data_IF_634502696163
#
_entry.id   IF_634502696163
#
_cell.length_a   1.000
_cell.length_b   1.000
_cell.length_c   1.000
_cell.angle_alpha   90.00
_cell.angle_beta   90.00
_cell.angle_gamma   90.00
#
_symmetry.space_group_name_H-M   'P 1'
#
loop_
_entity.id
_entity.type
_entity.pdbx_description
1 polymer ?
#
# COMPACT_ATOMS: atom_id res chain seq x y z
N UNK A 1 -16.63 -15.28 28.25
CA UNK A 1 -15.90 -16.18 27.26
C UNK A 1 -14.67 -16.68 28.62
N UNK A 2 -14.72 -18.07 28.24
CA UNK A 2 -13.36 -18.55 28.40
C UNK A 2 -12.42 -18.58 27.60
N UNK A 3 -11.10 -18.31 27.48
CA UNK A 3 -10.21 -18.75 26.66
C UNK A 3 -9.53 -20.18 26.38
N UNK A 4 -9.88 -21.02 25.15
CA UNK A 4 -9.75 -22.31 24.66
C UNK A 4 -8.05 -22.35 24.27
N UNK A 5 -7.28 -23.19 24.94
CA UNK A 5 -5.94 -23.49 24.35
C UNK A 5 -6.10 -24.78 23.51
N UNK A 6 -5.43 -24.52 22.35
CA UNK A 6 -4.97 -25.48 21.39
C UNK A 6 -3.55 -25.34 21.00
N UNK A 7 -3.30 -26.40 21.36
CA UNK A 7 -1.67 -27.00 20.98
C UNK A 7 -1.78 -27.23 19.35
N UNK A 8 -1.06 -26.88 18.60
CA UNK A 8 -0.99 -26.97 17.08
C UNK A 8 0.23 -27.95 17.20
N UNK A 9 0.09 -28.97 16.76
CA UNK A 9 0.79 -30.63 16.72
C UNK A 9 1.40 -30.83 15.24
N UNK A 10 2.71 -30.11 14.67
CA UNK A 10 3.56 -30.40 13.83
C UNK A 10 3.01 -31.98 13.00
N UNK A 11 2.47 -31.75 12.30
CA UNK A 11 1.99 -33.47 11.77
C UNK A 11 3.39 -33.91 10.56
N UNK A 12 4.42 -34.60 10.89
CA UNK A 12 5.65 -34.24 10.48
C UNK A 12 6.66 -35.23 11.19
N UNK A 13 7.80 -36.06 10.65
CA UNK A 13 8.77 -36.81 10.94
C UNK A 13 9.93 -36.40 12.41
N UNK A 14 10.00 -36.86 13.32
CA UNK A 14 10.88 -35.86 14.21
C UNK A 14 12.00 -35.14 13.76
N UNK A 15 12.81 -35.20 12.31
CA UNK A 15 13.87 -35.10 11.76
C UNK A 15 13.20 -34.07 11.04
N UNK A 16 14.22 -32.87 11.05
CA UNK A 16 14.41 -31.45 10.74
C UNK A 16 14.46 -31.72 9.33
N UNK A 17 13.91 -30.84 8.38
CA UNK A 17 14.52 -30.44 6.88
C UNK A 17 15.99 -30.29 6.78
N UNK A 18 16.60 -30.41 5.80
CA UNK A 18 18.04 -29.83 5.75
C UNK A 18 18.39 -28.36 5.84
N UNK A 19 16.98 -27.73 5.18
CA UNK A 19 17.34 -26.34 5.13
C UNK A 19 17.38 -25.86 6.23
N UNK A 20 16.33 -26.30 7.73
CA UNK A 20 16.60 -25.62 9.26
C UNK A 20 18.22 -26.00 10.01
N UNK A 21 19.25 -26.81 9.22
CA UNK A 21 20.30 -27.16 9.88
C UNK A 21 21.26 -26.02 8.43
N UNK A 22 20.89 -25.65 7.58
CA UNK A 22 21.38 -24.69 6.23
C UNK A 22 21.47 -23.51 6.80
N UNK A 23 20.51 -23.26 7.47
CA UNK A 23 20.14 -21.91 8.51
C UNK A 23 20.65 -21.80 9.66
N UNK A 24 21.21 -22.75 10.23
CA UNK A 24 21.49 -22.76 11.91
C UNK A 24 20.31 -22.66 12.79
N UNK A 25 19.01 -22.97 12.15
CA UNK A 25 18.05 -22.71 13.21
C UNK A 25 17.75 -23.95 14.22
N UNK A 26 17.07 -23.28 15.20
CA UNK A 26 17.00 -23.83 16.23
C UNK A 26 15.68 -24.81 15.92
N UNK A 27 15.69 -26.05 16.82
CA UNK A 27 14.87 -27.41 16.26
C UNK A 27 13.35 -26.39 16.68
N UNK A 28 13.16 -25.44 17.52
CA UNK A 28 11.71 -25.06 17.77
C UNK A 28 11.03 -24.33 16.54
N UNK A 29 12.42 -23.23 16.51
CA UNK A 29 12.15 -22.06 15.19
C UNK A 29 11.94 -22.33 13.76
N UNK A 30 12.48 -24.08 13.75
CA UNK A 30 11.77 -24.57 12.33
C UNK A 30 10.81 -25.45 12.31
N UNK A 31 10.05 -25.67 13.60
CA UNK A 31 9.11 -26.53 13.70
C UNK A 31 7.99 -25.38 13.22
N UNK A 32 8.17 -24.37 14.23
CA UNK A 32 7.52 -23.23 13.74
C UNK A 32 7.13 -21.84 12.68
N UNK A 33 8.79 -22.24 11.79
CA UNK A 33 8.33 -21.74 10.31
C UNK A 33 7.69 -22.77 10.24
N UNK A 34 7.50 -24.54 9.65
CA UNK A 34 6.88 -25.16 8.84
C UNK A 34 5.27 -24.98 9.43
N UNK A 35 5.26 -24.68 10.64
CA UNK A 35 3.44 -24.81 10.80
C UNK A 35 3.09 -23.47 10.69
N UNK A 36 4.13 -22.38 10.34
CA UNK A 36 3.28 -21.16 9.66
C UNK A 36 3.27 -21.26 8.16
N UNK A 37 3.90 -22.34 7.12
CA UNK A 37 3.38 -22.58 6.00
C UNK A 37 4.78 -22.54 5.15
N UNK A 38 6.37 -22.08 6.05
CA UNK A 38 7.65 -22.03 5.13
C UNK A 38 8.47 -23.55 5.03
N UNK A 39 8.11 -24.30 4.35
CA UNK A 39 8.29 -25.85 3.72
C UNK A 39 9.59 -25.42 3.12
N UNK A 40 9.85 -24.86 2.51
CA UNK A 40 10.99 -25.45 1.40
C UNK A 40 12.35 -23.90 1.91
N UNK A 41 13.55 -23.99 1.28
CA UNK A 41 14.77 -23.49 1.76
C UNK A 41 14.49 -22.14 0.93
N UNK A 42 14.09 -22.02 -0.16
CA UNK A 42 13.94 -20.63 -1.02
C UNK A 42 13.02 -19.97 -0.03
N UNK A 43 11.73 -20.45 0.48
CA UNK A 43 10.91 -19.33 1.41
C UNK A 43 10.98 -19.02 2.57
N UNK A 44 12.26 -20.10 3.50
CA UNK A 44 12.74 -19.43 5.09
C UNK A 44 13.49 -17.80 4.59
N UNK A 45 15.03 -18.67 3.21
CA UNK A 45 15.52 -17.82 2.96
C UNK A 45 15.02 -16.38 2.46
N UNK A 46 14.16 -16.08 1.72
CA UNK A 46 13.19 -14.88 1.29
C UNK A 46 12.37 -14.62 2.42
N UNK A 47 11.80 -15.01 3.78
CA UNK A 47 11.22 -14.69 4.46
C UNK A 47 12.25 -13.83 5.69
N UNK A 48 13.66 -14.65 5.97
CA UNK A 48 14.73 -14.25 6.73
C UNK A 48 15.37 -13.10 6.13
N UNK A 49 15.38 -13.11 4.74
CA UNK A 49 16.80 -12.12 4.19
C UNK A 49 16.31 -11.66 2.94
N UNK A 50 15.35 -10.27 2.97
CA UNK A 50 14.96 -9.67 1.94
C UNK A 50 16.09 -10.27 0.46
N UNK A 51 16.97 -9.99 0.77
CA UNK A 51 18.12 -9.76 -0.14
C UNK A 51 17.90 -11.03 -1.07
N UNK A 52 17.47 -12.41 -0.48
CA UNK A 52 17.29 -13.86 -1.01
C UNK A 52 15.81 -14.14 -1.58
N UNK A 53 14.62 -12.68 -1.14
CA UNK A 53 13.47 -12.41 -1.41
C UNK A 53 14.10 -12.49 -3.32
N UNK A 54 12.83 -12.69 -4.19
CA UNK A 54 12.55 -12.90 -5.13
C UNK A 54 11.22 -12.03 -5.46
N UNK A 55 11.06 -11.02 -6.00
CA UNK A 55 9.91 -10.03 -6.06
C UNK A 55 8.90 -10.46 -7.27
N UNK A 56 7.49 -10.46 -7.02
CA UNK A 56 6.89 -11.08 -8.05
C UNK A 56 6.92 -10.16 -9.28
N UNK A 57 6.68 -10.57 -10.29
CA UNK A 57 6.33 -9.55 -11.72
C UNK A 57 5.21 -8.54 -11.23
N UNK A 58 4.98 -7.54 -11.30
CA UNK A 58 3.62 -6.98 -11.80
C UNK A 58 2.51 -7.33 -12.67
N UNK A 59 3.08 -8.19 -13.51
CA UNK A 59 1.91 -8.03 -14.47
C UNK A 59 1.18 -9.55 -13.91
N UNK A 60 1.45 -10.00 -12.90
CA UNK A 60 0.99 -11.26 -12.19
C UNK A 60 0.16 -10.59 -10.95
N UNK A 61 -0.13 -9.46 -10.89
CA UNK A 61 -1.53 -8.97 -10.26
C UNK A 61 -2.45 -8.71 -12.04
N UNK A 62 -3.44 -9.12 -11.85
CA UNK A 62 -4.92 -9.06 -12.39
C UNK A 62 -5.11 -7.51 -12.33
N UNK A 63 -5.90 -6.94 -13.72
CA UNK A 63 -6.01 -5.74 -14.34
C UNK A 63 -4.59 -4.82 -14.16
N UNK A 64 -3.46 -5.39 -13.82
CA UNK A 64 -2.28 -3.95 -13.62
C UNK A 64 -1.98 -3.58 -14.74
N UNK A 65 -1.87 -4.59 -16.05
CA UNK A 65 -1.00 -4.23 -17.23
C UNK A 65 -2.52 -3.37 -17.97
N UNK A 66 -3.56 -3.35 -17.39
CA UNK A 66 -4.24 -2.40 -17.98
C UNK A 66 -4.89 -1.06 -17.35
N UNK A 67 -4.18 -1.07 -16.22
CA UNK A 67 -4.25 0.10 -14.91
C UNK A 67 -3.30 0.68 -15.92
N UNK A 68 -1.89 0.18 -15.80
CA UNK A 68 -0.72 1.07 -16.27
C UNK A 68 -1.38 1.85 -17.78
N UNK A 69 -1.48 0.91 -18.39
CA UNK A 69 -1.84 1.22 -20.02
C UNK A 69 -3.01 2.95 -19.74
N UNK A 70 -4.06 2.42 -19.22
CA UNK A 70 -5.17 3.79 -18.97
C UNK A 70 -4.33 5.13 -18.45
N UNK A 71 -3.16 4.32 -17.38
CA UNK A 71 -2.75 5.78 -16.72
C UNK A 71 -1.68 6.59 -18.38
N UNK A 72 -0.94 5.55 -18.56
CA UNK A 72 -0.26 6.43 -19.84
C UNK A 72 -0.58 6.99 -20.87
N UNK A 73 -1.85 6.18 -21.47
CA UNK A 73 -3.03 7.12 -22.46
C UNK A 73 -3.15 8.14 -21.66
N UNK A 74 -3.56 8.28 -20.86
CA UNK A 74 -4.05 9.50 -20.51
C UNK A 74 -3.67 10.56 -19.86
N UNK A 75 -1.98 10.18 -19.94
CA UNK A 75 -0.81 11.46 -19.30
C UNK A 75 -0.26 11.91 -20.65
N UNK A 76 0.12 10.68 -21.76
CA UNK A 76 -0.17 10.81 -23.32
C UNK A 76 -1.40 12.22 -24.00
N UNK A 77 -2.38 12.19 -23.31
CA UNK A 77 -3.27 12.96 -24.29
C UNK A 77 -3.67 14.18 -22.99
N UNK A 78 -2.46 14.23 -22.41
CA UNK A 78 -2.38 15.46 -21.47
C UNK A 78 -3.68 15.90 -21.00
N UNK A 79 -4.66 15.35 -20.15
CA UNK A 79 -5.65 15.40 -19.58
C UNK A 79 -4.75 14.99 -18.31
N UNK A 80 -5.96 15.56 -16.89
CA UNK A 80 -5.72 15.71 -15.78
C UNK A 80 -6.40 13.81 -15.09
N UNK A 81 -5.48 13.81 -14.28
CA UNK A 81 -6.01 11.85 -13.35
C UNK A 81 -6.44 12.74 -11.85
N UNK A 82 -7.54 12.12 -11.49
CA UNK A 82 -8.25 12.75 -10.23
C UNK A 82 -7.95 11.34 -9.74
N UNK A 83 -7.00 11.45 -8.52
CA UNK A 83 -7.05 10.17 -7.30
C UNK A 83 -7.94 10.97 -6.09
N UNK A 84 -8.23 9.43 -5.95
CA UNK A 84 -9.73 9.63 -4.67
C UNK A 84 -9.22 8.78 -3.59
N UNK A 85 -8.13 9.16 -3.15
CA UNK A 85 -7.64 8.70 -1.32
C UNK A 85 -8.57 7.84 -0.75
N UNK A 86 -8.36 6.73 -0.09
CA UNK A 86 -8.93 6.74 1.26
C UNK A 86 -8.35 7.59 2.26
N UNK A 87 -9.03 7.53 3.62
CA UNK A 87 -8.94 8.72 4.84
C UNK A 87 -7.53 8.31 5.48
N UNK A 88 -7.20 6.59 5.68
CA UNK A 88 -6.53 6.22 6.53
C UNK A 88 -4.99 6.34 5.80
N UNK A 89 -4.14 5.69 6.92
CA UNK A 89 -2.64 5.90 6.49
C UNK A 89 -2.25 5.31 5.18
N UNK A 90 -2.80 4.49 4.92
CA UNK A 90 -2.69 2.94 3.80
C UNK A 90 -3.40 3.66 2.40
N UNK A 91 -4.36 4.66 2.93
CA UNK A 91 -5.07 5.25 1.52
C UNK A 91 -4.25 6.49 1.28
N UNK A 92 -3.77 7.15 2.24
CA UNK A 92 -2.60 8.28 2.21
C UNK A 92 -1.80 8.08 1.58
N UNK A 93 -0.83 7.11 1.54
CA UNK A 93 0.64 6.38 1.09
C UNK A 93 0.14 5.87 -0.11
N UNK A 94 -0.86 5.11 -0.56
CA UNK A 94 -1.66 4.76 -1.59
C UNK A 94 -1.42 5.84 -2.94
N UNK A 95 -2.34 6.74 -2.62
CA UNK A 95 -2.44 8.52 -3.42
C UNK A 95 -1.12 8.94 -3.07
N UNK A 96 -0.40 9.08 -2.33
CA UNK A 96 1.01 9.95 -2.58
C UNK A 96 1.92 9.15 -3.26
N UNK A 97 2.16 8.05 -3.27
CA UNK A 97 3.06 7.17 -4.18
C UNK A 97 2.16 7.45 -5.80
N UNK A 98 1.28 6.93 -5.81
CA UNK A 98 1.07 7.48 -7.38
C UNK A 98 1.10 9.00 -7.85
N UNK A 99 0.24 9.82 -7.02
CA UNK A 99 0.95 11.09 -6.89
C UNK A 99 2.08 11.78 -7.60
N UNK A 100 3.33 11.54 -6.81
CA UNK A 100 4.72 11.27 -6.92
C UNK A 100 5.24 10.36 -8.05
N UNK A 101 4.60 9.72 -8.16
CA UNK A 101 5.12 8.95 -9.38
C UNK A 101 4.50 9.31 -11.02
N UNK A 102 3.50 10.23 -10.93
CA UNK A 102 2.53 10.61 -11.96
C UNK A 102 3.23 11.56 -12.37
N UNK A 103 3.27 12.63 -11.38
CA UNK A 103 4.22 13.93 -11.55
C UNK A 103 5.72 13.86 -12.30
N UNK A 104 6.21 12.53 -12.06
CA UNK A 104 7.82 12.42 -12.44
C UNK A 104 7.62 11.98 -14.33
N UNK A 105 6.16 11.42 -14.76
CA UNK A 105 6.08 11.25 -15.76
C UNK A 105 5.01 12.27 -16.84
N UNK A 106 5.39 13.45 -16.07
CA UNK A 106 5.05 14.96 -16.30
C UNK A 106 3.18 15.41 -16.47
N UNK A 107 2.86 14.29 -15.25
CA UNK A 107 1.30 14.54 -14.95
C UNK A 107 0.98 15.58 -13.93
N UNK A 108 -0.31 15.91 -14.18
CA UNK A 108 -0.81 17.16 -12.53
C UNK A 108 -2.04 16.55 -12.33
N UNK A 109 -1.72 15.44 -11.22
CA UNK A 109 -2.79 14.94 -10.69
C UNK A 109 -3.39 15.49 -9.85
N UNK A 110 -4.89 15.47 -9.74
CA UNK A 110 -5.94 16.47 -8.79
C UNK A 110 -6.19 15.39 -7.82
N UNK A 111 -5.74 15.67 -6.43
CA UNK A 111 -5.62 15.10 -5.26
C UNK A 111 -6.54 15.00 -4.56
N UNK A 112 -8.14 13.89 -3.96
CA UNK A 112 -9.14 14.20 -3.10
C UNK A 112 -8.47 13.31 -2.09
N UNK A 113 -8.71 13.54 -1.02
CA UNK A 113 -8.37 12.55 -0.24
C UNK A 113 -10.03 12.41 0.77
N UNK A 114 -10.64 11.15 0.84
CA UNK A 114 -12.32 11.42 1.29
C UNK A 114 -12.11 11.16 2.70
N UNK A 115 -13.50 12.07 3.43
CA UNK A 115 -13.47 11.91 4.59
C UNK A 115 -14.05 10.51 5.47
N UNK A 116 -14.22 9.82 4.56
CA UNK A 116 -15.08 8.59 4.98
C UNK A 116 -14.60 7.46 3.47
N UNK A 117 -14.34 6.03 4.03
CA UNK A 117 -14.15 5.11 3.41
C UNK A 117 -15.04 5.01 2.61
N UNK A 118 -15.10 4.64 0.78
CA UNK A 118 -15.44 4.60 -0.04
C UNK A 118 -15.86 5.87 -1.12
N UNK A 119 -16.28 5.45 -2.72
CA UNK A 119 -16.40 7.05 -3.25
C UNK A 119 -17.70 7.60 -3.88
N UNK A 120 -17.60 9.19 -3.07
CA UNK A 120 -18.78 9.05 -2.76
C UNK A 120 -19.61 9.87 -4.07
N UNK A 121 -20.88 9.59 -4.57
CA UNK A 121 -20.87 9.76 -6.37
C UNK A 121 -21.04 11.37 -6.33
N UNK A 122 -21.93 12.15 -5.51
CA UNK A 122 -22.33 13.11 -5.76
C UNK A 122 -21.04 14.28 -5.62
N UNK A 123 -20.06 13.95 -4.61
CA UNK A 123 -18.79 14.89 -4.60
C UNK A 123 -17.79 14.25 -5.75
N UNK A 124 -17.53 13.10 -6.15
CA UNK A 124 -17.16 12.27 -7.11
C UNK A 124 -17.28 13.38 -8.63
N UNK A 125 -18.99 13.78 -8.78
CA UNK A 125 -19.58 14.30 -9.76
C UNK A 125 -19.01 15.89 -9.71
N UNK A 126 -19.12 16.06 -8.94
CA UNK A 126 -17.94 17.94 -8.76
C UNK A 126 -17.09 17.91 -8.72
N UNK A 127 -16.11 16.84 -8.31
CA UNK A 127 -14.44 16.84 -8.89
C UNK A 127 -14.91 16.41 -10.08
N UNK A 128 -15.27 15.96 -10.85
CA UNK A 128 -15.47 15.18 -12.26
C UNK A 128 -15.92 16.74 -13.22
N UNK A 129 -16.89 17.54 -12.49
CA UNK A 129 -17.59 19.02 -13.54
C UNK A 129 -16.38 19.71 -13.37
N UNK A 130 -15.21 20.16 -11.98
CA UNK A 130 -14.76 20.94 -11.41
C UNK A 130 -13.33 21.13 -12.50
N UNK A 131 -12.78 19.39 -12.45
CA UNK A 131 -11.48 19.04 -13.04
C UNK A 131 -11.60 18.71 -14.04
N UNK A 132 -12.49 18.21 -14.73
CA UNK A 132 -12.76 17.33 -16.55
C UNK A 132 -11.58 16.27 -16.30
N UNK A 133 -11.32 15.24 -15.66
CA UNK A 133 -10.52 14.59 -15.66
C UNK A 133 -10.35 13.08 -16.57
N UNK A 134 -9.12 13.21 -17.51
CA UNK A 134 -9.32 11.75 -18.16
C UNK A 134 -9.72 10.59 -17.68
N UNK A 135 -8.82 10.41 -15.82
CA UNK A 135 -9.09 8.80 -15.49
C UNK A 135 -8.96 9.11 -14.22
N UNK A 136 -9.94 8.53 -13.64
CA UNK A 136 -10.09 8.27 -12.06
C UNK A 136 -9.87 7.20 -11.35
N UNK A 137 -9.17 7.57 -10.50
CA UNK A 137 -7.96 6.39 -9.61
C UNK A 137 -8.77 6.56 -8.32
N UNK A 138 -9.31 5.45 -7.60
CA UNK A 138 -9.49 4.94 -6.37
C UNK A 138 -8.66 4.19 -5.75
N UNK A 139 -7.80 4.89 -5.00
CA UNK A 139 -6.59 4.48 -4.29
C UNK A 139 -7.31 4.26 -2.83
N UNK A 140 -6.76 2.45 -2.51
CA UNK A 140 -7.21 1.87 -1.18
C UNK A 140 -8.98 1.98 -0.40
N UNK A 141 -9.25 2.44 -1.80
CA UNK A 141 -11.00 2.25 -1.63
C UNK A 141 -11.64 1.38 -3.22
N UNK A 142 -13.17 1.46 -3.20
CA UNK A 142 -13.59 1.68 -5.07
C UNK A 142 -14.45 0.34 -4.69
N UNK A 143 -13.76 -0.57 -4.16
CA UNK A 143 -14.16 -1.92 -4.98
C UNK A 143 -15.79 -2.42 -4.51
N UNK A 144 -16.42 -1.76 -3.73
CA UNK A 144 -17.93 -2.05 -4.11
C UNK A 144 -18.67 -0.58 -4.15
N UNK A 145 -17.85 0.34 -5.09
CA UNK A 145 -18.32 1.35 -5.24
C UNK A 145 -19.16 1.44 -6.69
N UNK A 146 -20.01 0.62 -7.06
CA UNK A 146 -21.11 0.53 -8.10
C UNK A 146 -21.47 1.80 -8.87
N UNK A 147 -22.06 2.37 -7.77
CA UNK A 147 -22.65 3.78 -8.77
C UNK A 147 -21.78 4.73 -8.69
N UNK A 148 -20.37 5.20 -8.40
CA UNK A 148 -19.31 5.75 -8.69
C UNK A 148 -19.01 5.31 -10.13
N UNK A 149 -18.91 4.31 -10.55
CA UNK A 149 -18.10 3.23 -11.58
C UNK A 149 -19.63 3.41 -12.84
N UNK A 150 -20.91 3.40 -12.39
CA UNK A 150 -21.87 3.38 -13.39
C UNK A 150 -21.76 5.10 -13.83
N UNK A 151 -21.22 5.97 -12.86
CA UNK A 151 -21.45 7.34 -13.57
C UNK A 151 -20.66 8.03 -14.42
N UNK A 152 -19.22 7.49 -13.99
CA UNK A 152 -17.95 7.53 -14.91
C UNK A 152 -18.45 6.83 -16.13
N UNK A 153 -18.54 5.78 -16.10
CA UNK A 153 -18.95 4.81 -17.74
C UNK A 153 -20.36 5.88 -18.11
N UNK A 154 -21.03 5.98 -17.74
CA UNK A 154 -21.73 7.43 -18.39
C UNK A 154 -20.80 9.10 -19.13
N UNK A 155 -20.50 9.01 -18.00
CA UNK A 155 -18.99 10.43 -19.01
C UNK A 155 -18.02 10.10 -19.44
N UNK A 156 -18.06 8.40 -20.11
CA UNK A 156 -16.93 8.16 -20.01
C UNK A 156 -15.22 8.25 -20.18
N UNK A 157 -15.57 8.53 -18.78
CA UNK A 157 -14.49 8.69 -18.32
C UNK A 157 -14.10 7.41 -17.41
N UNK A 158 -12.66 6.56 -17.66
CA UNK A 158 -12.03 5.25 -17.25
C UNK A 158 -12.26 5.65 -15.48
N UNK A 159 -12.33 4.31 -14.96
CA UNK A 159 -12.36 4.74 -13.52
C UNK A 159 -11.40 3.06 -13.31
N UNK A 160 -9.99 3.02 -12.39
CA UNK A 160 -8.72 2.58 -12.20
C UNK A 160 -9.34 2.58 -10.52
N UNK A 161 -9.70 0.99 -9.94
CA UNK A 161 -9.58 0.48 -8.77
C UNK A 161 -8.16 -0.09 -8.07
N UNK A 162 -7.66 0.50 -7.16
CA UNK A 162 -6.96 -0.51 -6.31
C UNK A 162 -7.46 -0.46 -4.62
N UNK A 163 -7.54 -1.42 -4.14
CA UNK A 163 -8.19 -1.87 -3.30
C UNK A 163 -7.72 -3.26 -2.91
N UNK A 164 -8.09 -3.48 -1.49
CA UNK A 164 -7.13 -4.66 -1.39
C UNK A 164 -8.53 -5.40 0.13
N UNK A 165 -9.75 -4.61 0.31
CA UNK A 165 -10.76 -4.61 1.02
C UNK A 165 -11.53 -6.12 0.96
N UNK A 166 -11.81 -6.66 -0.41
CA UNK A 166 -12.10 -8.00 -0.42
C UNK A 166 -13.10 -7.74 -1.60
N UNK A 167 -13.57 -8.47 -2.15
CA UNK A 167 -14.08 -8.79 -3.45
C UNK A 167 -15.72 -8.24 -3.68
N UNK A 168 -16.66 -7.36 -4.36
CA UNK A 168 -17.94 -7.55 -4.40
C UNK A 168 -18.41 -8.86 -4.65
N UNK A 169 -19.75 -9.26 -4.27
CA UNK A 169 -20.72 -10.23 -4.83
C UNK A 169 -21.05 -9.84 -5.97
N UNK A 170 -21.10 -8.83 -6.77
CA UNK A 170 -21.10 -8.57 -8.16
C UNK A 170 -20.02 -7.94 -9.01
N UNK A 171 -19.19 -8.05 -9.69
CA UNK A 171 -18.44 -7.39 -10.70
C UNK A 171 -18.64 -6.18 -10.52
N UNK A 172 -17.75 -5.45 -10.66
CA UNK A 172 -17.76 -3.71 -11.12
C UNK A 172 -17.52 -3.71 -12.44
N UNK A 173 -18.26 -4.06 -13.53
CA UNK A 173 -18.10 -3.74 -14.90
C UNK A 173 -17.64 -3.09 -15.47
N UNK A 174 -17.89 -2.17 -14.99
CA UNK A 174 -17.61 -0.33 -15.56
C UNK A 174 -16.03 -0.09 -14.90
N UNK A 175 -15.76 -0.80 -14.63
CA UNK A 175 -14.12 -0.13 -13.54
C UNK A 175 -12.82 -1.18 -14.03
N UNK A 176 -11.48 -0.62 -14.49
CA UNK A 176 -10.55 -1.62 -14.39
C UNK A 176 -10.18 -1.76 -12.89
N UNK A 177 -10.43 -3.26 -12.42
CA UNK A 177 -10.09 -3.82 -10.81
C UNK A 177 -8.45 -3.70 -10.53
N UNK A 178 -7.94 -3.76 -9.88
CA UNK A 178 -6.62 -4.44 -9.78
C UNK A 178 -6.46 -4.54 -7.92
N UNK A 179 -6.71 -5.64 -7.63
CA UNK A 179 -7.24 -6.35 -6.02
C UNK A 179 -6.79 -7.74 -6.36
N UNK A 180 -5.46 -7.78 -4.83
CA UNK A 180 -4.90 -9.21 -5.12
C UNK A 180 -5.87 -10.24 -4.20
N UNK A 181 -6.92 -9.99 -3.81
CA UNK A 181 -7.78 -11.30 -3.60
C UNK A 181 -8.72 -12.18 -4.72
N UNK A 182 -8.20 -11.47 -6.30
CA UNK A 182 -8.57 -11.84 -7.53
C UNK A 182 -7.28 -13.29 -7.80
N UNK A 183 -6.58 -13.29 -6.87
CA UNK A 183 -5.28 -14.39 -6.53
C UNK A 183 -5.78 -15.50 -5.96
N UNK A 184 -5.29 -16.39 -5.85
CA UNK A 184 -5.05 -17.64 -5.04
C UNK A 184 -4.41 -16.65 -3.77
N UNK A 185 -4.35 -17.32 -2.53
CA UNK A 185 -4.39 -16.70 -1.07
C UNK A 185 -3.07 -17.14 -0.73
N UNK A 186 -2.31 -18.09 -1.65
CA UNK A 186 -0.93 -18.93 -1.61
C UNK A 186 -0.02 -17.96 -2.54
N UNK A 187 -0.37 -16.96 -3.18
CA UNK A 187 0.40 -16.31 -4.15
C UNK A 187 1.18 -14.86 -3.45
N UNK A 188 2.12 -14.82 -3.98
CA UNK A 188 3.17 -14.03 -3.33
C UNK A 188 2.85 -12.60 -3.44
N UNK A 189 1.66 -12.26 -3.92
CA UNK A 189 1.19 -10.46 -4.09
C UNK A 189 -0.55 -10.76 -3.39
N UNK A 190 -0.82 -11.69 -3.09
CA UNK A 190 -1.86 -11.68 -2.22
C UNK A 190 -2.63 -11.25 -1.04
N UNK A 191 -1.08 -10.76 -0.27
CA UNK A 191 -1.07 -10.39 0.43
C UNK A 191 -1.12 -8.89 0.68
N UNK A 192 -0.80 -8.13 -0.23
CA UNK A 192 -0.38 -6.76 -0.52
C UNK A 192 -1.79 -6.07 0.07
N UNK A 193 -1.25 -4.92 1.10
CA UNK A 193 -2.12 -3.15 0.95
C UNK A 193 -2.31 -2.45 -0.03
N UNK A 194 -2.90 -1.47 0.23
CA UNK A 194 -3.36 -0.74 -1.19
C UNK A 194 -2.04 0.02 -1.16
N UNK A 195 -0.83 0.48 -0.83
CA UNK A 195 0.07 0.93 -1.24
C UNK A 195 0.98 -0.22 -1.81
N UNK A 196 0.82 -1.25 -1.64
CA UNK A 196 1.56 -2.46 -2.59
C UNK A 196 1.26 -2.26 -3.67
N UNK A 197 -0.08 -2.38 -3.96
CA UNK A 197 -0.87 -2.03 -5.37
C UNK A 197 -0.42 -1.08 -5.83
N UNK A 198 -0.64 0.02 -5.28
CA UNK A 198 0.03 1.08 -6.31
C UNK A 198 1.73 1.28 -5.92
N UNK A 199 2.71 0.66 -5.55
CA UNK A 199 3.69 0.23 -5.90
C UNK A 199 3.98 -0.54 -6.79
N UNK A 200 3.60 -1.83 -7.25
CA UNK A 200 3.14 -2.35 -8.37
C UNK A 200 3.01 -2.01 -9.29
N UNK A 201 1.85 -1.41 -9.76
CA UNK A 201 1.58 -0.06 -10.33
C UNK A 201 2.26 0.97 -10.78
N UNK A 202 3.12 1.70 -10.18
CA UNK A 202 4.62 2.30 -10.83
C UNK A 202 5.44 1.07 -11.21
N UNK A 203 5.81 0.38 -10.42
CA UNK A 203 6.26 -1.15 -10.79
C UNK A 203 6.80 -1.10 -12.82
N UNK A 204 5.01 -1.09 -12.87
CA UNK A 204 4.73 -1.66 -14.56
C UNK A 204 4.76 -0.38 -15.50
N UNK A 205 4.10 0.23 -15.12
CA UNK A 205 4.15 2.54 -15.52
C UNK A 205 5.60 2.37 -16.16
N UNK A 206 6.35 2.34 -15.10
CA UNK A 206 7.93 2.31 -15.37
C UNK A 206 8.54 1.37 -16.53
N UNK A 207 8.39 0.30 -16.17
CA UNK A 207 8.79 -1.23 -17.31
C UNK A 207 8.08 -0.71 -18.56
N UNK A 208 6.53 -0.57 -18.84
CA UNK A 208 6.20 0.05 -19.76
C UNK A 208 6.70 1.14 -20.59
N UNK A 209 7.12 2.31 -19.80
CA UNK A 209 8.05 3.47 -20.26
C UNK A 209 9.12 3.36 -20.78
N UNK A 210 10.08 1.92 -20.15
CA UNK A 210 11.30 1.88 -20.60
C UNK A 210 12.31 2.44 -20.21
N UNK A 211 11.94 2.84 -18.89
CA UNK A 211 13.03 3.71 -17.85
C UNK A 211 13.09 2.75 -16.17
N UNK A 212 14.33 2.59 -16.30
CA UNK A 212 14.93 2.41 -14.85
C UNK A 212 14.55 3.68 -13.96
N UNK A 213 13.47 3.39 -12.91
CA UNK A 213 13.35 5.29 -12.31
C UNK A 213 13.35 4.26 -10.76
N UNK A 214 13.61 5.34 -9.29
CA UNK A 214 14.09 4.86 -8.65
C UNK A 214 12.94 5.02 -8.03
N UNK A 215 12.20 3.41 -7.97
CA UNK A 215 11.30 3.15 -7.04
C UNK A 215 11.48 3.05 -5.46
N UNK A 216 12.79 2.39 -5.54
CA UNK A 216 13.64 2.81 -3.94
C UNK A 216 12.59 4.09 -3.23
N UNK A 217 12.39 4.69 -3.54
CA UNK A 217 12.21 6.28 -3.13
C UNK A 217 11.23 6.01 -1.90
N UNK A 218 9.97 4.97 -2.36
CA UNK A 218 8.41 5.24 -2.42
C UNK A 218 8.86 3.98 -1.12
N UNK A 219 9.57 3.12 -0.78
CA UNK A 219 9.54 1.68 -0.04
C UNK A 219 9.43 2.61 1.55
N UNK A 220 9.84 3.71 1.56
CA UNK A 220 9.29 4.23 3.16
C UNK A 220 7.77 4.24 3.31
N UNK A 221 7.23 4.54 2.23
CA UNK A 221 5.52 5.08 2.30
C UNK A 221 4.85 3.47 1.92
N UNK A 222 5.70 2.39 1.34
CA UNK A 222 5.12 1.37 1.53
C UNK A 222 5.06 0.72 2.63
N UNK A 223 6.32 0.44 3.29
CA UNK A 223 6.29 0.29 4.21
C UNK A 223 5.20 0.88 5.69
N UNK A 224 5.12 1.98 5.74
CA UNK A 224 4.15 2.63 6.23
C UNK A 224 2.90 2.48 6.15
N UNK A 225 2.19 2.37 4.97
CA UNK A 225 0.93 1.95 4.64
C UNK A 225 0.56 0.81 5.27
N UNK A 226 1.42 -0.45 4.44
CA UNK A 226 1.12 -1.86 4.79
C UNK A 226 1.44 -2.17 6.08
N UNK A 227 2.04 -1.33 7.27
CA UNK A 227 2.43 -1.65 8.57
C UNK A 227 0.81 -1.05 9.42
N UNK A 228 0.74 0.04 8.58
CA UNK A 228 -0.56 0.67 8.95
C UNK A 228 -1.96 -0.05 9.16
N UNK A 229 -1.69 -1.25 7.85
CA UNK A 229 -3.13 -1.68 7.39
C UNK A 229 -2.84 -3.52 8.41
N UNK A 230 -4.10 -4.15 8.45
CA UNK A 230 -3.74 -5.47 9.23
C UNK A 230 -3.95 -6.53 8.00
N UNK A 231 -3.05 -6.22 6.95
CA UNK A 231 -2.63 -7.45 6.01
C UNK A 231 -1.19 -8.53 6.84
N UNK A 232 -1.55 -9.92 6.20
CA UNK A 232 -0.64 -10.56 6.58
C UNK A 232 1.30 -10.25 5.95
N UNK A 233 2.14 -9.81 7.33
CA UNK A 233 3.32 -9.92 6.74
C UNK A 233 3.84 -11.15 5.76
N UNK A 234 3.51 -11.79 4.77
CA UNK A 234 4.21 -12.59 3.98
C UNK A 234 4.52 -12.46 2.50
N UNK A 235 5.35 -13.37 1.54
CA UNK A 235 5.52 -12.67 0.73
C UNK A 235 5.91 -11.70 0.43
N UNK A 236 5.38 -10.91 -0.99
CA UNK A 236 5.58 -8.96 -1.58
C UNK A 236 5.86 -8.49 -0.22
N UNK A 237 4.28 -8.47 0.30
CA UNK A 237 4.21 -7.59 1.75
C UNK A 237 5.42 -7.40 2.66
N UNK A 238 5.96 -8.55 3.25
CA UNK A 238 7.09 -8.71 4.02
C UNK A 238 8.33 -8.12 3.30
N UNK A 239 8.43 -8.77 2.20
CA UNK A 239 9.65 -8.19 1.50
C UNK A 239 9.76 -6.85 1.45
N UNK A 240 8.38 -5.87 0.87
CA UNK A 240 8.41 -4.49 0.70
C UNK A 240 8.23 -3.81 2.26
N UNK A 241 8.22 -4.43 3.40
CA UNK A 241 8.04 -3.80 4.29
C UNK A 241 9.31 -4.00 4.82
N UNK A 242 10.26 -4.95 4.33
CA UNK A 242 11.63 -5.11 5.44
C UNK A 242 12.10 -4.08 4.38
N UNK A 243 12.08 -4.02 3.15
CA UNK A 243 13.69 -2.86 2.52
C UNK A 243 12.43 -1.61 2.59
N UNK A 244 11.52 -1.07 3.06
CA UNK A 244 10.99 0.20 3.49
C UNK A 244 11.18 0.65 4.83
N UNK A 245 11.31 -0.37 5.91
CA UNK A 245 11.71 0.17 6.93
C UNK A 245 13.49 0.35 6.94
N UNK A 246 14.35 -0.45 6.11
CA UNK A 246 15.14 -0.02 6.09
C UNK A 246 15.59 1.75 5.91
N UNK A 247 14.78 2.28 4.89
CA UNK A 247 14.87 3.44 4.54
C UNK A 247 14.16 4.43 5.14
N UNK A 248 13.35 4.05 5.85
CA UNK A 248 12.27 4.82 7.13
C UNK A 248 13.46 5.20 8.19
N UNK A 249 14.15 4.26 8.55
CA UNK A 249 15.45 4.47 9.36
C UNK A 249 15.63 5.66 9.37
N UNK A 250 16.34 5.94 7.78
CA UNK A 250 17.12 7.24 7.46
C UNK A 250 16.65 8.25 6.52
N UNK A 251 14.78 8.19 6.98
CA UNK A 251 14.41 8.78 5.97
C UNK A 251 14.79 10.80 6.15
N UNK A 252 14.55 11.13 4.69
CA UNK A 252 14.73 12.63 4.66
C UNK A 252 13.19 13.50 4.57
N UNK A 253 12.43 12.64 4.49
CA UNK A 253 11.17 13.04 4.24
C UNK A 253 10.48 13.94 5.42
N UNK A 254 10.13 15.52 5.53
CA UNK A 254 10.26 16.31 6.11
C UNK A 254 8.84 15.87 6.92
N UNK A 255 7.84 15.25 6.86
CA UNK A 255 6.93 15.18 7.76
C UNK A 255 6.60 13.88 8.52
N UNK A 256 7.47 12.52 7.82
CA UNK A 256 7.79 11.49 8.52
C UNK A 256 8.92 11.62 9.77
N UNK A 257 10.11 12.81 9.53
CA UNK A 257 10.83 13.27 10.73
C UNK A 257 10.05 14.28 11.93
N UNK A 258 9.39 14.81 11.04
CA UNK A 258 8.80 15.50 12.11
C UNK A 258 7.55 14.47 13.30
N UNK A 259 6.93 13.19 12.38
CA UNK A 259 6.23 12.86 12.81
C UNK A 259 6.66 12.01 13.82
N UNK A 260 7.73 11.08 13.89
CA UNK A 260 8.70 10.29 14.16
C UNK A 260 9.42 11.60 15.73
N UNK A 261 9.45 12.30 15.53
CA UNK A 261 9.91 13.65 16.44
C UNK A 261 8.95 13.74 17.71
N UNK A 262 7.29 14.12 17.01
CA UNK A 262 6.33 14.04 17.65
C UNK A 262 6.00 12.55 18.65
N UNK A 263 5.98 12.00 17.79
CA UNK A 263 5.80 10.50 18.57
C UNK A 263 7.18 9.55 19.26
N UNK A 264 8.13 10.30 19.66
CA UNK A 264 9.30 10.23 20.75
C UNK A 264 9.59 8.93 19.90
N UNK A 265 9.83 8.66 18.53
CA UNK A 265 10.49 7.33 18.17
C UNK A 265 11.87 7.69 17.50
N UNK A 266 12.49 7.35 18.12
CA UNK A 266 14.27 7.62 17.12
C UNK A 266 13.98 6.41 16.01
N UNK A 267 14.39 7.32 14.87
CA UNK A 267 14.14 6.74 13.35
C UNK A 267 15.40 5.92 13.38
N UNK A 268 16.69 6.06 13.44
CA UNK A 268 17.97 4.76 13.36
C UNK A 268 17.59 3.18 14.09
N UNK A 269 16.73 3.35 15.21
CA UNK A 269 16.25 2.26 15.64
C UNK A 269 15.15 1.83 15.15
N UNK A 270 14.27 2.67 14.43
CA UNK A 270 12.61 1.99 14.18
C UNK A 270 11.88 0.99 13.66
N UNK A 271 11.72 0.08 14.53
CA UNK A 271 11.03 -0.88 13.80
C UNK A 271 9.32 -1.12 13.16
N UNK A 272 9.24 -2.19 13.07
CA UNK A 272 7.55 -2.21 12.63
C UNK A 272 6.42 -1.93 13.94
N UNK A 273 6.68 -2.58 14.50
CA UNK A 273 5.98 -1.86 16.01
C UNK A 273 6.26 -0.59 16.34
N UNK A 274 7.13 -0.05 16.74
CA UNK A 274 6.98 1.83 16.54
C UNK A 274 6.25 2.34 15.69
N UNK A 275 6.04 1.69 13.79
CA UNK A 275 4.85 2.00 12.78
C UNK A 275 3.71 2.33 13.44
N UNK A 276 3.38 1.02 13.73
CA UNK A 276 2.10 0.18 14.53
C UNK A 276 1.38 1.14 15.50
N UNK A 277 2.09 1.23 16.27
CA UNK A 277 1.65 1.52 17.76
C UNK A 277 1.90 2.96 17.96
N UNK A 278 2.98 4.09 17.41
CA UNK A 278 2.98 5.59 16.92
C UNK A 278 2.98 6.11 16.14
N UNK A 279 3.16 5.45 15.26
CA UNK A 279 3.39 6.67 13.64
C UNK A 279 1.82 6.71 13.26
N UNK A 280 2.03 5.25 12.91
CA UNK A 280 0.17 4.97 11.94
C UNK A 280 -0.77 5.64 12.51
N UNK A 281 -1.06 5.02 13.93
CA UNK A 281 -2.23 5.91 14.87
C UNK A 281 -2.35 7.70 15.05
N UNK A 282 -1.07 8.05 15.24
CA UNK A 282 -0.86 9.12 14.90
C UNK A 282 -1.50 10.11 13.77
N UNK A 283 -0.42 9.59 12.55
CA UNK A 283 -1.34 9.76 11.14
C UNK A 283 -2.71 9.54 11.18
N UNK A 284 -3.34 8.27 11.21
CA UNK A 284 -5.02 8.20 11.54
C UNK A 284 -6.07 8.64 12.25
N UNK A 285 -5.22 9.67 13.38
CA UNK A 285 -5.79 10.81 14.23
C UNK A 285 -6.25 11.38 13.80
N UNK A 286 -5.50 12.26 12.37
CA UNK A 286 -6.23 13.36 11.26
C UNK A 286 -7.47 12.84 11.07
N UNK A 287 -7.48 11.80 10.44
CA UNK A 287 -9.02 11.04 9.86
C UNK A 287 -10.21 11.11 10.74
N UNK A 288 -9.74 10.70 11.91
CA UNK A 288 -10.69 10.74 13.21
C UNK A 288 -11.25 11.96 13.60
N UNK A 289 -10.25 13.14 13.47
CA UNK A 289 -10.57 14.28 13.63
C UNK A 289 -11.60 15.14 12.29
N UNK A 290 -11.74 14.42 11.16
CA UNK A 290 -11.95 14.96 10.25
C UNK A 290 -11.37 15.71 9.31
N UNK A 291 -9.89 15.46 9.22
CA UNK A 291 -8.71 16.30 8.96
C UNK A 291 -8.33 15.69 8.09
N UNK A 292 -8.21 14.71 7.35
CA UNK A 292 -7.43 13.86 6.74
C UNK A 292 -6.40 14.18 5.64
N UNK A 293 -7.09 15.52 4.82
CA UNK A 293 -6.35 15.99 3.97
C UNK A 293 -5.01 16.35 4.31
N UNK A 294 -4.88 16.82 5.90
CA UNK A 294 -3.85 17.16 6.74
C UNK A 294 -2.82 16.27 7.07
N UNK A 295 -3.08 14.95 7.23
CA UNK A 295 -2.10 14.20 6.62
C UNK A 295 -1.85 13.58 5.96
N UNK A 296 -1.53 13.76 4.39
CA UNK A 296 -1.70 13.74 3.19
C UNK A 296 -0.30 15.52 3.05
N UNK A 297 -1.12 16.01 3.54
CA UNK A 297 -0.57 17.56 3.74
C UNK A 297 1.20 17.57 4.54
N UNK A 298 0.60 16.59 5.27
CA UNK A 298 1.65 16.29 6.42
C UNK A 298 2.92 15.75 6.27
N UNK A 299 2.70 14.87 4.92
CA UNK A 299 3.70 13.78 4.49
C UNK A 299 4.41 14.42 2.88
N UNK A 300 3.94 15.29 2.61
CA UNK A 300 3.97 16.05 1.29
C UNK A 300 4.99 17.33 1.72
N UNK A 301 4.35 17.92 3.09
CA UNK A 301 5.24 19.60 3.23
C UNK A 301 6.55 19.30 3.55
N UNK A 302 6.92 21.19 3.77
CA UNK A 302 8.89 21.55 3.68
C UNK A 302 8.64 20.79 5.58
N UNK A 303 9.86 21.24 6.07
CA UNK A 303 10.56 20.85 7.48
C UNK A 303 9.43 22.07 8.32
N UNK A 304 9.36 22.86 7.50
CA UNK A 304 8.39 23.81 8.61
C UNK A 304 7.02 23.35 8.81
N UNK A 305 6.68 23.03 8.06
CA UNK A 305 4.91 22.74 7.46
C UNK A 305 4.97 21.63 8.18
N UNK A 306 5.86 20.53 7.75
CA UNK A 306 5.64 19.29 8.49
C UNK A 306 5.75 19.80 10.29
N UNK A 307 6.76 20.32 10.95
CA UNK A 307 6.61 20.09 12.17
C UNK A 307 5.73 20.91 12.60
N UNK A 308 5.08 22.28 12.37
CA UNK A 308 3.34 22.93 12.55
C UNK A 308 2.40 21.59 12.33
N UNK A 309 2.17 20.95 11.38
CA UNK A 309 0.88 19.58 11.03
C UNK A 309 1.32 18.40 12.29
N UNK A 310 2.49 18.49 12.42
CA UNK A 310 2.89 16.95 13.27
C UNK A 310 2.55 17.58 14.56
N UNK A 311 2.35 18.82 14.86
CA UNK A 311 2.05 18.57 16.55
C UNK A 311 0.44 18.43 16.76
N UNK A 312 -0.64 18.26 15.73
CA UNK A 312 -1.82 18.36 15.85
C UNK A 312 -2.14 16.66 16.01
N UNK A 313 -1.59 15.81 15.63
CA UNK A 313 -1.54 14.56 15.78
C UNK A 313 -1.18 14.25 17.41
N UNK A 314 -0.69 14.95 18.08
CA UNK A 314 -0.08 14.69 19.33
C UNK A 314 -1.59 14.71 20.54
N UNK A 315 -3.13 15.43 19.89
CA UNK A 315 -3.94 15.60 20.70
C UNK A 315 -5.13 13.69 21.20
N UNK A 316 -4.82 12.61 20.19
CA UNK A 316 -5.51 11.59 19.87
C UNK A 316 -4.69 10.66 21.20
#
# INVERSE_FOLDING_TARGET
MKAQWHLQHAHGSPELPDWAVDFNLHTLTARLMIQRGLNDAQQVAGFLYPERYSPALPELLPGLDEGARLIIETVSEGTSILLWGDHDVDGICTTLVLEEALRQIGAVPVVHIAAYRGVSGALLQQLVQQHSPGLVIACDTGAYSHAAAQALSKSKIPYLVLDHSGLPEAPLKDAVMINPNLLSPAHPLATLAGVGIAFKVVQQLYHQLGGERQLARWLELVALGTLAERVPLLGESRYLVQQGLRQLTDTARPGLVALARAAAVELATLGAEDVRLSLAPRLNAFARLGDAQNAHALLTADASQAAMLATRGRRV
#
